data_IF_316738798357
#
_entry.id   IF_316738798357
#
_cell.length_a   1.000
_cell.length_b   1.000
_cell.length_c   1.000
_cell.angle_alpha   90.00
_cell.angle_beta   90.00
_cell.angle_gamma   90.00
#
_symmetry.space_group_name_H-M   'P 1'
#
loop_
_entity.id
_entity.type
_entity.pdbx_description
1 polymer ?
#
# COMPACT_ATOMS: atom_id res chain seq x y z
N UNK A 1 28.84 -19.37 -0.81
CA UNK A 1 27.67 -20.14 -0.87
C UNK A 1 26.15 -18.88 -2.03
N UNK A 2 25.43 -19.59 -2.66
CA UNK A 2 24.27 -19.19 -3.11
C UNK A 2 23.58 -19.14 -1.61
N UNK A 3 23.23 -17.72 -1.38
CA UNK A 3 22.73 -17.18 0.17
C UNK A 3 21.02 -17.36 -0.37
N UNK A 4 20.42 -16.56 -1.29
CA UNK A 4 19.42 -16.71 -1.80
C UNK A 4 18.49 -18.21 -1.97
N UNK A 5 19.15 -19.24 -2.99
CA UNK A 5 18.74 -20.45 -2.90
C UNK A 5 18.90 -21.31 -1.84
N UNK A 6 19.59 -20.75 -0.89
CA UNK A 6 19.67 -21.75 0.62
C UNK A 6 18.12 -21.23 1.30
N UNK A 7 18.48 -19.70 1.53
CA UNK A 7 17.10 -19.25 1.92
C UNK A 7 16.00 -19.57 1.65
N UNK A 8 15.82 -19.84 0.37
CA UNK A 8 14.84 -20.25 -0.64
C UNK A 8 14.15 -21.72 0.10
N UNK A 9 15.02 -22.26 0.35
CA UNK A 9 15.46 -23.95 0.57
C UNK A 9 14.83 -24.14 2.18
N UNK A 10 15.10 -23.30 2.87
CA UNK A 10 15.23 -23.02 4.20
C UNK A 10 13.66 -22.96 4.61
N UNK A 11 13.08 -21.67 3.81
CA UNK A 11 11.78 -21.43 3.94
C UNK A 11 11.07 -22.46 3.76
N UNK A 12 11.41 -23.09 2.80
CA UNK A 12 10.27 -24.50 2.34
C UNK A 12 10.22 -25.79 3.51
N UNK A 13 11.60 -25.92 3.57
CA UNK A 13 11.73 -27.03 4.41
C UNK A 13 10.97 -26.16 5.88
N UNK A 14 11.14 -25.00 6.08
CA UNK A 14 10.32 -24.34 7.57
C UNK A 14 8.84 -24.77 7.50
N UNK A 15 8.41 -24.66 5.99
CA UNK A 15 7.05 -24.76 6.07
C UNK A 15 6.33 -26.35 5.83
N UNK A 16 7.24 -27.11 5.46
CA UNK A 16 7.08 -28.51 5.74
C UNK A 16 7.26 -29.29 6.99
N UNK A 17 7.87 -28.28 7.55
CA UNK A 17 8.27 -28.55 9.28
C UNK A 17 6.52 -27.85 9.78
N UNK A 18 6.34 -27.17 9.18
CA UNK A 18 4.73 -26.61 10.28
C UNK A 18 4.08 -27.56 10.20
N UNK A 19 3.90 -28.05 8.87
CA UNK A 19 2.63 -29.02 8.07
C UNK A 19 2.89 -30.32 9.15
N UNK A 20 3.82 -30.22 9.82
CA UNK A 20 3.48 -31.74 10.77
C UNK A 20 2.14 -31.85 12.00
N UNK A 21 1.64 -32.65 12.28
CA UNK A 21 -0.03 -32.38 12.95
C UNK A 21 0.07 -31.77 13.96
N UNK A 22 1.18 -31.81 15.31
CA UNK A 22 1.11 -31.21 16.41
C UNK A 22 1.31 -29.48 16.02
N UNK A 23 1.27 -29.14 14.96
CA UNK A 23 1.16 -27.55 14.39
C UNK A 23 -0.06 -26.95 14.53
N UNK A 24 -1.24 -27.87 14.05
CA UNK A 24 -2.26 -27.98 13.19
C UNK A 24 -2.80 -26.29 14.07
N UNK A 25 -3.29 -26.81 15.15
CA UNK A 25 -3.85 -25.69 16.20
C UNK A 25 -2.84 -24.68 16.41
N UNK A 26 -1.75 -24.39 16.33
CA UNK A 26 -1.07 -23.02 16.42
C UNK A 26 -0.79 -22.41 15.09
N UNK A 27 -0.79 -22.64 13.75
CA UNK A 27 -1.01 -22.52 12.63
C UNK A 27 -2.40 -21.69 12.09
N UNK A 28 -3.97 -22.25 13.11
CA UNK A 28 -5.32 -21.87 13.14
C UNK A 28 -4.92 -20.72 13.75
N UNK A 29 -4.20 -20.65 15.09
CA UNK A 29 -3.92 -19.33 16.23
C UNK A 29 -2.99 -18.30 14.96
N UNK A 30 -2.15 -18.77 14.30
CA UNK A 30 -1.71 -17.71 13.58
C UNK A 30 -2.54 -17.09 12.21
N UNK A 31 -3.00 -18.16 12.10
CA UNK A 31 -4.08 -17.46 10.84
C UNK A 31 -4.81 -16.28 11.18
N UNK A 32 -5.88 -16.76 12.18
CA UNK A 32 -6.74 -16.29 12.82
C UNK A 32 -6.55 -14.47 13.48
N UNK A 33 -5.14 -14.48 14.10
CA UNK A 33 -4.13 -13.27 14.58
C UNK A 33 -3.79 -12.73 12.86
N UNK A 34 -3.62 -12.89 12.11
CA UNK A 34 -3.19 -12.42 11.13
C UNK A 34 -4.56 -11.58 10.16
N UNK A 35 -5.35 -13.12 9.80
CA UNK A 35 -6.46 -11.71 9.22
C UNK A 35 -7.68 -10.64 10.42
N UNK A 36 -7.62 -10.96 11.65
CA UNK A 36 -7.51 -10.03 12.42
C UNK A 36 -6.94 -9.00 12.20
N UNK A 37 -5.61 -8.63 11.96
CA UNK A 37 -4.74 -7.57 12.01
C UNK A 37 -4.49 -6.98 10.59
N UNK A 38 -4.53 -7.58 9.61
CA UNK A 38 -4.54 -7.55 8.13
C UNK A 38 -5.80 -6.87 7.61
N UNK A 39 -7.36 -7.73 8.02
CA UNK A 39 -8.55 -7.61 7.76
C UNK A 39 -8.87 -8.76 6.69
N UNK A 40 -10.25 -8.88 6.15
CA UNK A 40 -10.69 -9.47 4.76
C UNK A 40 -10.40 -8.17 3.62
N UNK A 41 -8.96 -8.41 3.70
CA UNK A 41 -8.73 -7.49 2.28
C UNK A 41 -9.09 -8.53 1.08
N UNK A 42 -9.96 -7.83 0.13
CA UNK A 42 -10.05 -8.67 -0.68
C UNK A 42 -9.59 -10.06 -1.44
N UNK A 43 -10.30 -11.47 -1.37
CA UNK A 43 -9.08 -11.89 -1.77
C UNK A 43 -9.29 -12.11 -3.16
N UNK A 44 -9.50 -11.50 -3.75
CA UNK A 44 -9.58 -11.46 -5.64
C UNK A 44 -8.22 -10.47 -5.78
N UNK A 45 -7.70 -9.91 -4.81
CA UNK A 45 -6.07 -9.00 -5.26
C UNK A 45 -5.35 -9.99 -4.92
N UNK A 46 -4.33 -10.51 -5.45
CA UNK A 46 -2.94 -10.74 -5.18
C UNK A 46 -2.25 -9.93 -3.94
N UNK A 47 -2.93 -10.39 -2.65
CA UNK A 47 -2.45 -9.99 -1.74
C UNK A 47 -1.28 -10.50 -1.49
N UNK A 48 -0.20 -9.20 -1.18
CA UNK A 48 1.46 -9.66 -1.59
C UNK A 48 1.98 -9.40 0.26
N UNK A 49 1.15 -9.37 0.73
CA UNK A 49 1.22 -10.29 2.33
C UNK A 49 1.43 -11.44 2.52
N UNK A 50 2.52 -12.08 2.29
CA UNK A 50 2.99 -13.57 2.86
C UNK A 50 3.03 -13.76 4.15
N UNK A 51 1.50 -14.18 4.03
CA UNK A 51 1.25 -15.37 5.53
C UNK A 51 2.29 -16.33 5.62
N UNK A 52 2.91 -16.99 4.85
CA UNK A 52 3.93 -17.94 4.89
C UNK A 52 5.28 -17.08 5.59
N UNK A 53 5.67 -16.15 5.19
CA UNK A 53 6.88 -15.56 5.35
C UNK A 53 6.61 -14.67 6.74
N UNK A 54 5.52 -14.25 7.32
CA UNK A 54 5.24 -14.02 8.26
C UNK A 54 4.69 -14.88 9.65
N UNK A 55 4.73 -16.27 9.10
CA UNK A 55 4.41 -17.22 9.80
C UNK A 55 6.07 -17.56 10.18
N UNK A 56 6.55 -17.97 9.36
CA UNK A 56 7.99 -18.51 9.25
C UNK A 56 9.04 -17.86 10.44
N UNK A 57 8.86 -16.27 9.92
CA UNK A 57 9.70 -15.44 10.30
C UNK A 57 9.72 -14.67 11.99
N UNK A 58 8.11 -14.71 11.98
CA UNK A 58 7.85 -13.18 12.86
C UNK A 58 6.33 -13.78 14.33
N UNK A 59 5.82 -14.67 13.52
CA UNK A 59 5.04 -15.29 13.98
C UNK A 59 5.51 -15.99 15.56
N UNK A 60 5.60 -15.58 16.95
CA UNK A 60 5.69 -16.58 17.69
C UNK A 60 4.91 -17.12 18.59
N UNK A 61 5.23 -18.38 18.95
CA UNK A 61 4.13 -19.46 19.12
C UNK A 61 3.75 -19.32 20.88
N UNK A 62 3.25 -20.22 21.27
CA UNK A 62 3.21 -20.47 23.10
C UNK A 62 4.22 -20.13 23.68
N UNK A 63 5.38 -20.82 23.25
CA UNK A 63 6.65 -21.22 23.57
C UNK A 63 7.68 -20.05 23.43
N UNK A 64 6.81 -18.56 22.90
CA UNK A 64 7.48 -17.49 22.43
C UNK A 64 8.97 -17.44 21.41
N UNK A 65 8.84 -18.46 20.68
CA UNK A 65 9.55 -19.27 19.71
C UNK A 65 9.16 -19.32 17.89
N UNK A 66 9.82 -18.46 17.21
CA UNK A 66 8.96 -18.54 15.73
C UNK A 66 9.48 -20.06 15.15
N UNK A 67 8.79 -20.36 14.34
CA UNK A 67 8.57 -21.48 13.07
C UNK A 67 10.38 -21.68 12.77
N UNK A 68 10.90 -20.74 12.24
CA UNK A 68 12.50 -20.45 11.54
C UNK A 68 13.34 -21.07 13.30
N UNK A 69 12.91 -20.12 14.51
CA UNK A 69 13.96 -20.53 16.05
C UNK A 69 13.81 -22.13 15.89
N UNK A 70 12.71 -22.64 15.48
CA UNK A 70 12.12 -24.00 15.96
C UNK A 70 12.26 -25.07 15.01
N UNK A 71 12.55 -24.56 13.90
CA UNK A 71 13.37 -25.78 13.20
C UNK A 71 14.44 -25.63 12.89
N UNK A 72 15.43 -24.85 13.01
CA UNK A 72 16.52 -24.35 13.34
C UNK A 72 17.55 -25.40 14.42
N UNK A 73 16.68 -25.21 15.62
CA UNK A 73 17.02 -26.07 16.91
C UNK A 73 16.85 -27.73 16.70
N UNK A 74 15.86 -28.08 15.78
CA UNK A 74 15.65 -29.11 15.68
C UNK A 74 16.60 -29.93 14.59
N UNK A 75 17.41 -28.88 13.61
CA UNK A 75 18.01 -29.32 12.85
C UNK A 75 18.77 -28.83 12.92
N UNK A 76 20.05 -27.86 13.26
CA UNK A 76 21.19 -27.77 13.67
C UNK A 76 22.62 -28.61 13.46
N UNK A 77 22.48 -29.51 13.87
CA UNK A 77 23.64 -30.88 12.99
C UNK A 77 23.52 -30.80 11.75
N UNK A 78 22.37 -30.68 10.83
CA UNK A 78 22.61 -30.85 9.36
C UNK A 78 23.13 -29.74 8.75
N UNK A 79 23.41 -28.62 9.20
CA UNK A 79 24.18 -27.74 8.52
C UNK A 79 26.08 -27.30 8.99
N UNK A 80 26.30 -26.83 8.13
CA UNK A 80 27.65 -26.52 7.95
C UNK A 80 27.73 -25.27 9.14
N UNK A 81 28.46 -24.92 9.41
CA UNK A 81 28.32 -23.32 10.35
C UNK A 81 28.87 -22.71 9.44
N UNK A 82 28.76 -22.11 8.47
CA UNK A 82 28.12 -20.98 7.34
C UNK A 82 26.86 -21.00 7.51
N UNK A 83 26.30 -22.03 6.77
CA UNK A 83 24.61 -22.21 6.93
C UNK A 83 24.13 -21.93 8.31
N UNK A 84 24.78 -22.47 9.36
CA UNK A 84 24.25 -21.83 10.61
C UNK A 84 24.24 -20.53 10.90
N UNK A 85 25.30 -20.16 10.90
CA UNK A 85 25.52 -18.60 10.96
C UNK A 85 24.73 -17.70 10.10
N UNK A 86 24.29 -18.45 9.12
CA UNK A 86 23.56 -17.59 7.91
C UNK A 86 22.04 -17.77 8.58
N UNK A 87 21.61 -18.67 8.83
CA UNK A 87 20.92 -19.18 9.66
C UNK A 87 19.69 -18.08 10.93
N UNK A 88 21.38 -18.26 11.73
CA UNK A 88 21.02 -17.65 12.85
C UNK A 88 21.12 -15.56 12.47
N UNK A 89 21.28 -15.66 11.60
CA UNK A 89 21.16 -13.59 10.96
C UNK A 89 19.60 -13.99 10.49
N UNK A 90 19.29 -14.74 9.73
CA UNK A 90 17.37 -14.65 9.69
C UNK A 90 16.56 -14.79 10.47
N UNK A 91 17.05 -15.35 11.33
CA UNK A 91 16.53 -15.63 13.23
C UNK A 91 15.93 -14.43 13.74
N UNK A 92 17.10 -13.28 13.22
CA UNK A 92 16.73 -12.03 14.05
C UNK A 92 16.54 -10.83 13.07
N UNK A 93 16.21 -10.91 11.89
CA UNK A 93 16.04 -10.30 10.86
C UNK A 93 14.73 -9.99 10.81
N UNK A 94 14.34 -8.44 10.40
CA UNK A 94 13.22 -7.79 10.72
C UNK A 94 12.82 -7.01 9.24
N UNK A 95 11.26 -7.27 9.19
CA UNK A 95 10.82 -6.40 8.13
C UNK A 95 10.65 -4.54 8.24
N UNK A 96 11.72 -4.54 6.88
CA UNK A 96 11.89 -2.76 7.07
C UNK A 96 11.62 -2.13 5.74
N UNK A 97 11.77 -1.07 5.38
CA UNK A 97 11.78 -0.70 4.14
C UNK A 97 12.98 0.47 4.09
N UNK A 98 13.38 -0.29 2.56
CA UNK A 98 14.63 0.50 2.83
C UNK A 98 14.76 1.62 1.39
N UNK A 99 15.17 2.54 1.90
CA UNK A 99 15.47 3.86 0.33
C UNK A 99 16.38 3.79 0.11
N UNK A 100 16.65 4.07 -1.68
CA UNK A 100 17.80 3.94 -2.21
C UNK A 100 18.24 5.61 -1.81
N UNK A 101 19.85 5.23 -1.59
CA UNK A 101 20.28 7.39 -1.67
C UNK A 101 21.32 7.46 -2.63
N UNK A 102 21.68 6.11 -3.20
CA UNK A 102 22.66 6.05 -3.88
C UNK A 102 23.52 5.02 -4.62
N UNK A 103 23.73 5.25 -6.07
CA UNK A 103 24.34 3.94 -6.91
C UNK A 103 25.40 4.08 -7.43
N UNK A 104 26.43 3.45 -7.01
CA UNK A 104 28.44 3.76 -7.50
C UNK A 104 28.17 2.00 -7.87
N UNK A 105 28.46 1.87 -9.52
CA UNK A 105 28.78 0.31 -10.15
C UNK A 105 27.48 -0.09 -9.95
N UNK A 106 27.85 -1.38 -9.24
CA UNK A 106 27.15 -2.53 -9.04
C UNK A 106 26.38 -2.38 -7.65
N UNK A 107 26.90 -1.59 -6.48
CA UNK A 107 26.55 -1.48 -5.81
C UNK A 107 25.18 -0.58 -5.30
N UNK A 108 24.39 -0.71 -4.72
CA UNK A 108 23.14 0.16 -4.30
C UNK A 108 23.18 0.43 -2.78
N UNK A 109 23.57 1.80 -2.55
CA UNK A 109 23.74 2.49 -1.18
C UNK A 109 21.98 2.91 -0.73
N UNK A 110 21.38 1.86 0.59
CA UNK A 110 20.39 1.78 1.02
C UNK A 110 20.39 2.27 2.06
N UNK A 111 19.19 2.92 2.72
CA UNK A 111 18.98 3.43 4.38
C UNK A 111 17.71 3.52 4.73
N UNK A 112 17.29 2.16 5.74
CA UNK A 112 15.87 2.21 6.78
C UNK A 112 15.43 3.49 7.07
N UNK A 113 14.32 3.51 6.60
CA UNK A 113 13.90 4.94 6.90
C UNK A 113 13.41 4.85 8.16
N UNK A 114 13.38 3.07 9.41
CA UNK A 114 12.93 3.75 10.55
C UNK A 114 14.39 4.10 11.18
N UNK A 115 15.18 2.62 11.48
CA UNK A 115 16.27 2.67 12.27
C UNK A 115 17.32 3.85 11.62
N UNK A 116 16.95 4.35 10.58
CA UNK A 116 17.86 5.25 10.13
C UNK A 116 19.45 4.17 9.52
N UNK A 117 19.68 3.16 9.63
CA UNK A 117 20.57 2.57 8.89
C UNK A 117 21.29 2.51 7.45
N UNK A 118 22.43 2.31 7.25
CA UNK A 118 22.84 2.66 6.41
C UNK A 118 23.45 0.85 5.71
N UNK A 119 23.19 0.36 4.57
CA UNK A 119 23.93 -0.80 3.80
C UNK A 119 24.14 -0.69 2.58
N UNK A 120 24.91 -1.82 2.61
CA UNK A 120 24.68 -2.18 0.73
C UNK A 120 24.42 -3.25 0.16
N UNK A 121 23.65 -3.47 -0.87
CA UNK A 121 23.27 -4.26 -1.65
C UNK A 121 23.67 -4.50 -2.88
N UNK A 122 23.94 -5.88 -3.76
CA UNK A 122 24.36 -5.94 -4.98
C UNK A 122 22.85 -5.38 -5.91
N UNK A 123 23.61 -5.04 -7.06
CA UNK A 123 22.20 -4.72 -7.99
C UNK A 123 21.71 -6.22 -8.74
N UNK A 124 22.46 -7.35 -8.24
CA UNK A 124 21.95 -9.13 -8.36
C UNK A 124 20.79 -8.69 -7.66
N UNK A 125 20.77 -8.27 -6.14
CA UNK A 125 20.04 -8.76 -5.40
C UNK A 125 18.75 -7.58 -5.60
N UNK A 126 18.42 -6.73 -6.39
CA UNK A 126 17.62 -5.78 -7.22
C UNK A 126 17.54 -5.74 -7.84
N UNK A 127 17.20 -6.47 -9.15
CA UNK A 127 16.86 -6.80 -10.28
C UNK A 127 16.01 -6.07 -10.79
N UNK A 128 14.50 -5.84 -9.90
CA UNK A 128 13.23 -5.21 -10.21
C UNK A 128 13.46 -3.87 -9.87
N UNK A 129 14.25 -3.53 -9.14
CA UNK A 129 14.18 -1.83 -8.43
C UNK A 129 14.18 -1.00 -9.22
N UNK A 130 12.84 -0.06 -9.34
CA UNK A 130 12.98 1.17 -10.24
C UNK A 130 13.68 2.35 -9.24
N UNK A 131 14.00 3.62 -10.06
CA UNK A 131 14.44 4.78 -9.44
C UNK A 131 13.21 5.61 -8.81
N UNK A 132 13.20 5.75 -7.44
CA UNK A 132 12.35 6.62 -6.46
C UNK A 132 11.36 5.42 -5.77
N UNK A 133 12.10 4.21 -6.13
CA UNK A 133 11.01 3.11 -5.11
C UNK A 133 11.85 2.70 -3.59
N UNK A 134 10.88 2.58 -2.61
CA UNK A 134 10.91 1.99 -1.64
C UNK A 134 11.69 0.32 -0.99
N UNK A 135 12.03 -0.01 -1.02
CA UNK A 135 12.28 -1.79 -0.86
C UNK A 135 11.59 -2.05 0.12
N UNK A 136 10.38 -3.13 0.43
CA UNK A 136 10.12 -3.81 1.80
C UNK A 136 10.89 -4.85 1.98
N UNK A 137 11.74 -5.67 2.60
CA UNK A 137 12.40 -6.46 2.59
C UNK A 137 13.25 -7.12 3.90
N UNK A 138 13.39 -8.28 4.14
CA UNK A 138 14.32 -8.73 5.27
C UNK A 138 15.73 -8.41 5.13
N UNK A 139 16.99 -7.65 5.54
CA UNK A 139 18.15 -7.48 5.27
C UNK A 139 19.18 -8.23 6.28
N UNK A 140 19.55 -9.33 6.07
CA UNK A 140 20.95 -10.05 6.96
C UNK A 140 22.03 -9.54 6.33
N UNK A 141 23.37 -9.89 7.37
CA UNK A 141 24.57 -9.85 7.24
C UNK A 141 24.80 -11.34 7.30
N UNK A 142 25.76 -11.89 5.77
CA UNK A 142 25.88 -12.35 5.86
C UNK A 142 27.74 -12.45 4.91
N UNK A 143 28.13 -13.49 5.57
CA UNK A 143 30.31 -13.07 4.94
C UNK A 143 30.46 -11.67 5.51
N UNK A 144 31.28 -11.19 4.04
CA UNK A 144 31.57 -9.63 4.06
C UNK A 144 30.45 -8.61 3.43
N UNK A 145 28.88 -9.47 3.74
CA UNK A 145 27.91 -8.56 2.37
C UNK A 145 26.53 -8.59 3.40
N UNK A 146 25.55 -8.09 2.75
CA UNK A 146 24.07 -7.82 2.70
C UNK A 146 23.38 -8.44 2.00
N UNK A 147 22.66 -9.59 2.03
CA UNK A 147 21.61 -10.32 1.38
C UNK A 147 19.93 -9.89 1.82
N UNK A 148 19.57 -9.23 0.64
CA UNK A 148 17.66 -9.49 0.87
C UNK A 148 16.93 -11.03 1.30
N UNK A 149 16.78 -11.24 2.15
CA UNK A 149 15.63 -12.66 2.47
C UNK A 149 14.02 -12.60 2.62
N UNK A 150 13.88 -13.50 1.66
CA UNK A 150 12.25 -13.80 1.54
C UNK A 150 11.98 -12.59 0.35
N UNK A 151 10.46 -12.62 0.61
CA UNK A 151 9.58 -12.08 -0.59
C UNK A 151 10.03 -10.53 -0.56
N UNK A 152 10.38 -9.61 -1.48
CA UNK A 152 10.42 -8.65 -1.67
C UNK A 152 9.38 -7.91 -1.85
N UNK A 153 9.16 -6.36 -1.99
CA UNK A 153 7.96 -5.52 -2.95
C UNK A 153 8.40 -4.25 -2.94
N UNK A 154 8.58 -3.71 -3.94
CA UNK A 154 8.43 -2.34 -4.41
C UNK A 154 7.30 -1.18 -3.75
N UNK A 155 7.53 0.17 -3.02
CA UNK A 155 6.72 1.07 -2.78
C UNK A 155 6.87 2.20 -3.63
N UNK A 156 6.15 2.73 -3.70
CA UNK A 156 7.31 4.08 -4.45
C UNK A 156 7.16 5.07 -3.37
N UNK A 157 8.09 5.93 -3.75
CA UNK A 157 8.73 6.99 -2.28
C UNK A 157 7.94 7.96 -1.91
N UNK A 158 6.94 7.99 -2.76
CA UNK A 158 6.15 9.48 -2.19
C UNK A 158 4.97 8.95 -0.43
N UNK A 159 4.67 7.76 -0.87
CA UNK A 159 4.34 6.72 -0.07
C UNK A 159 5.50 6.75 2.05
N UNK A 160 6.90 6.93 1.51
CA UNK A 160 7.16 7.14 2.04
C UNK A 160 7.20 7.79 4.05
N UNK A 161 6.52 9.19 3.47
CA UNK A 161 6.43 9.84 4.72
C UNK A 161 5.06 9.91 5.19
N UNK A 162 4.28 9.05 4.45
CA UNK A 162 2.77 8.64 5.00
C UNK A 162 3.12 7.18 5.78
N UNK A 163 3.58 6.10 5.68
CA UNK A 163 4.43 4.75 5.97
C UNK A 163 5.50 5.17 7.49
N UNK A 164 6.14 6.10 7.36
CA UNK A 164 7.14 6.76 8.18
C UNK A 164 6.45 7.28 9.38
N UNK A 165 5.50 8.07 9.20
CA UNK A 165 4.20 8.92 10.51
C UNK A 165 3.83 7.70 10.99
N UNK A 166 2.52 6.65 10.00
CA UNK A 166 1.66 5.93 10.98
C UNK A 166 2.41 4.82 11.93
N UNK A 167 3.91 4.70 11.35
CA UNK A 167 4.61 3.31 12.33
C UNK A 167 5.24 4.07 13.61
N UNK A 168 5.52 5.47 13.26
CA UNK A 168 6.15 6.37 14.55
C UNK A 168 5.15 6.09 15.55
N UNK A 169 3.80 6.60 15.44
CA UNK A 169 2.77 6.22 15.98
C UNK A 169 2.65 5.47 17.05
N UNK A 170 2.81 4.38 16.26
CA UNK A 170 2.87 2.65 17.03
C UNK A 170 3.47 2.68 17.49
N UNK A 171 5.40 2.73 17.51
CA UNK A 171 6.46 2.78 18.42
C UNK A 171 6.56 3.59 19.05
N UNK A 172 5.64 4.67 19.32
CA UNK A 172 5.54 5.56 20.82
C UNK A 172 4.58 5.01 21.70
N UNK A 173 3.95 4.03 20.97
CA UNK A 173 2.92 3.57 22.37
C UNK A 173 3.99 2.27 22.77
N UNK A 174 4.57 1.39 21.94
CA UNK A 174 5.26 0.25 22.07
C UNK A 174 6.18 0.38 23.19
N UNK A 175 7.13 2.28 23.27
CA UNK A 175 8.28 2.11 24.49
C UNK A 175 7.68 2.76 25.42
N UNK A 176 6.44 3.41 25.53
CA UNK A 176 6.04 3.67 26.41
C UNK A 176 5.70 2.53 27.90
N UNK A 177 5.09 1.59 26.78
CA UNK A 177 4.85 -0.29 27.60
C UNK A 177 6.63 -0.89 27.68
N UNK A 178 7.33 -0.68 26.71
CA UNK A 178 8.52 -1.29 26.64
C UNK A 178 10.26 -0.22 26.89
N UNK A 179 10.53 -0.44 28.04
CA UNK A 179 11.71 0.31 28.68
C UNK A 179 12.81 0.25 27.70
N UNK A 180 13.14 -0.56 26.70
CA UNK A 180 14.17 -1.23 26.21
C UNK A 180 13.89 -1.34 24.74
N UNK A 181 12.73 -0.70 24.16
CA UNK A 181 12.23 -1.08 23.34
C UNK A 181 13.00 -0.30 22.05
N UNK A 182 13.67 -1.05 21.05
CA UNK A 182 14.30 -0.31 19.63
C UNK A 182 13.51 -0.24 18.42
N UNK A 183 13.74 -0.03 17.54
CA UNK A 183 12.78 -0.05 16.28
C UNK A 183 12.84 -1.42 15.32
N UNK A 184 14.23 -1.73 15.75
CA UNK A 184 14.57 -3.15 15.30
C UNK A 184 13.50 -4.42 16.32
N UNK A 185 13.68 -4.46 17.27
CA UNK A 185 12.64 -5.26 18.44
C UNK A 185 11.26 -4.78 17.85
N UNK A 186 11.11 -3.26 17.53
CA UNK A 186 9.53 -3.03 17.06
C UNK A 186 9.24 -3.89 16.33
N UNK A 187 10.25 -3.28 14.97
CA UNK A 187 9.43 -4.12 13.67
C UNK A 187 9.54 -5.63 13.77
N UNK A 188 10.41 -6.47 14.68
CA UNK A 188 10.31 -7.97 14.19
C UNK A 188 8.76 -8.35 14.91
N UNK A 189 8.49 -7.54 16.32
CA UNK A 189 7.61 -8.25 17.15
C UNK A 189 5.79 -7.35 16.20
N UNK A 190 6.59 -6.85 15.70
CA UNK A 190 4.63 -5.78 15.24
C UNK A 190 4.73 -5.80 13.50
N UNK A 191 5.87 -6.63 12.93
CA UNK A 191 5.57 -6.60 11.04
C UNK A 191 4.32 -6.85 10.47
N UNK A 192 3.43 -7.30 11.51
CA UNK A 192 2.01 -7.00 10.21
C UNK A 192 1.32 -5.32 10.84
N UNK A 193 1.75 -4.57 11.62
CA UNK A 193 1.61 -3.36 11.07
C UNK A 193 2.16 -2.68 9.66
N UNK A 194 3.57 -3.27 9.41
CA UNK A 194 3.90 -2.44 8.41
C UNK A 194 3.57 -3.25 6.91
N UNK A 195 2.89 -4.54 7.25
CA UNK A 195 2.30 -5.38 6.24
C UNK A 195 1.21 -4.68 6.14
N UNK A 196 0.25 -4.10 7.19
CA UNK A 196 -0.97 -3.66 6.54
C UNK A 196 -0.94 -2.27 5.96
N UNK A 197 0.21 -1.27 5.90
CA UNK A 197 -0.03 0.07 5.72
C UNK A 197 0.49 -0.33 4.06
N UNK A 198 1.25 -0.75 4.25
CA UNK A 198 1.89 -1.56 2.69
C UNK A 198 0.45 -2.13 1.94
N UNK A 199 0.32 -3.23 2.31
CA UNK A 199 -1.15 -3.87 1.90
C UNK A 199 -2.10 -2.53 1.51
N UNK A 200 -2.56 -1.65 2.35
CA UNK A 200 -3.87 -0.74 1.97
C UNK A 200 -2.66 0.34 0.73
N UNK A 201 -1.77 0.33 0.81
CA UNK A 201 -0.92 1.35 -0.38
C UNK A 201 -1.13 0.32 -1.58
N UNK A 202 -1.04 -0.94 -1.54
CA UNK A 202 -1.04 -1.88 -2.97
C UNK A 202 -2.08 -1.91 -3.31
N UNK A 203 -3.73 -2.02 -2.34
CA UNK A 203 -4.83 -2.25 -2.73
C UNK A 203 -4.77 -0.91 -3.31
N UNK A 204 -4.87 0.38 -2.69
CA UNK A 204 -5.09 1.45 -3.76
C UNK A 204 -3.96 1.74 -4.99
N UNK A 205 -3.01 1.39 -5.20
CA UNK A 205 -2.08 1.49 -6.17
C UNK A 205 -3.00 0.40 -7.50
N UNK A 206 -3.23 -0.77 -7.04
CA UNK A 206 -4.26 -1.75 -8.04
C UNK A 206 -5.58 -1.65 -8.17
N UNK A 207 -6.04 -0.62 -7.15
CA UNK A 207 -7.09 0.17 -7.61
C UNK A 207 -6.94 1.62 -8.26
N UNK A 208 -5.76 1.75 -8.23
CA UNK A 208 -5.48 2.84 -9.65
C UNK A 208 -4.91 2.70 -10.54
N UNK A 209 -3.89 1.38 -10.34
CA UNK A 209 -3.54 0.51 -11.70
C UNK A 209 -4.78 -0.23 -12.81
N UNK A 210 -5.68 -0.83 -12.06
CA UNK A 210 -6.97 -1.83 -12.40
C UNK A 210 -7.78 -0.50 -13.60
N UNK A 211 -7.66 0.48 -12.69
CA UNK A 211 -8.09 1.89 -12.98
C UNK A 211 -7.50 2.48 -14.18
N UNK A 212 -6.29 2.48 -14.30
CA UNK A 212 -5.45 3.18 -15.50
C UNK A 212 -5.89 2.58 -17.00
N UNK A 213 -6.94 1.67 -17.12
CA UNK A 213 -7.97 1.56 -18.05
C UNK A 213 -9.07 2.42 -17.52
N UNK A 214 -8.54 3.75 -18.13
CA UNK A 214 -9.83 4.60 -18.14
C UNK A 214 -10.35 5.68 -16.70
N UNK A 215 -9.70 5.85 -15.90
CA UNK A 215 -9.63 6.97 -15.28
C UNK A 215 -9.44 8.22 -15.84
N UNK A 216 -10.84 8.73 -16.56
CA UNK A 216 -10.42 9.76 -17.87
C UNK A 216 -11.98 10.19 -17.18
N UNK A 217 -11.71 11.58 -16.47
CA UNK A 217 -12.88 12.36 -15.89
C UNK A 217 -13.08 12.79 -17.55
N UNK A 218 -14.55 12.69 -17.96
CA UNK A 218 -14.77 13.11 -18.94
C UNK A 218 -16.13 14.33 -18.83
N UNK A 219 -15.41 15.60 -18.95
CA UNK A 219 -15.41 16.66 -17.79
C UNK A 219 -16.15 17.49 -19.09
N UNK A 220 -17.36 18.52 -18.84
CA UNK A 220 -18.26 19.81 -19.73
C UNK A 220 -18.29 20.86 -18.92
N UNK A 221 -17.05 22.36 -19.57
CA UNK A 221 -17.43 23.09 -19.01
C UNK A 221 -18.37 24.31 -19.35
N UNK A 222 -18.94 25.12 -18.44
CA UNK A 222 -19.70 26.29 -18.58
C UNK A 222 -19.16 27.06 -18.40
N UNK A 223 -19.34 28.67 -18.91
CA UNK A 223 -19.36 30.18 -18.43
C UNK A 223 -20.86 30.19 -17.84
N UNK A 224 -20.79 30.94 -16.99
CA UNK A 224 -22.70 31.72 -16.53
C UNK A 224 -21.77 33.10 -16.80
N UNK A 225 -23.12 33.26 -17.28
CA UNK A 225 -23.78 34.81 -17.66
C UNK A 225 -24.86 34.88 -16.78
N UNK A 226 -25.27 34.35 -15.98
CA UNK A 226 -26.26 34.63 -15.02
C UNK A 226 -26.58 34.23 -13.79
N UNK A 227 -25.75 34.23 -12.98
CA UNK A 227 -25.53 33.39 -11.80
C UNK A 227 -26.63 33.90 -10.91
N UNK A 228 -27.51 34.34 -11.25
CA UNK A 228 -28.87 34.44 -10.08
C UNK A 228 -29.62 33.57 -10.19
N UNK A 229 -30.15 32.65 -8.93
CA UNK A 229 -31.06 31.65 -8.71
C UNK A 229 -30.75 30.47 -9.49
N UNK A 230 -29.06 30.53 -9.79
CA UNK A 230 -28.90 28.92 -10.60
C UNK A 230 -28.79 28.03 -9.23
N UNK A 231 -28.17 28.26 -7.83
CA UNK A 231 -28.41 27.36 -6.58
C UNK A 231 -30.31 26.53 -6.53
N UNK A 232 -30.95 27.94 -6.56
CA UNK A 232 -31.91 27.49 -6.19
C UNK A 232 -32.82 26.37 -7.58
N UNK A 233 -32.72 26.88 -8.74
CA UNK A 233 -33.32 25.93 -9.79
C UNK A 233 -32.52 24.84 -9.92
N UNK A 234 -31.26 24.65 -9.28
CA UNK A 234 -30.86 22.91 -9.48
C UNK A 234 -30.98 22.53 -8.01
N UNK A 235 -31.35 22.87 -6.48
CA UNK A 235 -31.92 22.27 -5.61
C UNK A 235 -33.46 22.14 -5.80
N UNK A 236 -34.33 22.48 -6.71
CA UNK A 236 -35.68 21.83 -7.01
C UNK A 236 -35.51 21.13 -7.77
N UNK A 237 -34.34 20.05 -8.19
CA UNK A 237 -34.54 19.17 -8.88
C UNK A 237 -34.47 17.82 -7.60
N UNK A 238 -35.30 17.21 -7.46
CA UNK A 238 -35.04 15.74 -6.79
C UNK A 238 -34.10 14.54 -7.09
N UNK A 239 -33.18 14.86 -8.37
CA UNK A 239 -31.92 14.40 -8.70
C UNK A 239 -31.14 15.11 -8.73
N UNK A 240 -31.05 16.45 -8.05
CA UNK A 240 -29.53 17.50 -8.09
C UNK A 240 -29.82 17.53 -6.56
N UNK A 241 -28.59 16.87 -6.34
CA UNK A 241 -28.76 17.55 -3.91
C UNK A 241 -27.77 18.53 -4.58
N UNK A 242 -27.37 19.13 -3.31
CA UNK A 242 -26.39 20.49 -2.62
C UNK A 242 -25.09 19.23 -1.82
N UNK A 243 -24.23 19.04 -2.21
CA UNK A 243 -23.35 18.21 -1.31
C UNK A 243 -22.90 18.83 -0.42
N UNK A 244 -21.79 20.13 0.03
CA UNK A 244 -21.41 20.76 0.31
C UNK A 244 -21.26 22.39 -0.14
N UNK A 245 -21.20 23.19 0.12
CA UNK A 245 -20.24 24.79 -0.01
C UNK A 245 -19.17 25.27 0.43
N UNK A 246 -18.19 25.77 0.22
CA UNK A 246 -16.42 26.02 0.79
C UNK A 246 -16.11 27.05 -0.10
N UNK A 247 -16.04 28.15 0.82
CA UNK A 247 -15.03 29.07 0.03
C UNK A 247 -16.08 29.97 -1.17
N UNK A 248 -17.33 29.73 -0.99
CA UNK A 248 -18.14 30.02 -2.19
C UNK A 248 -18.26 29.26 -3.36
N UNK A 249 -17.70 27.88 -3.12
CA UNK A 249 -17.72 26.67 -4.34
C UNK A 249 -19.15 25.86 -3.62
N UNK A 250 -19.95 25.56 -4.47
CA UNK A 250 -21.40 24.74 -4.68
C UNK A 250 -20.50 23.68 -5.01
N UNK A 251 -20.84 22.81 -4.53
CA UNK A 251 -20.41 20.69 -4.78
C UNK A 251 -22.11 20.18 -5.07
N UNK A 252 -22.12 20.05 -6.20
CA UNK A 252 -23.79 19.41 -6.13
C UNK A 252 -23.16 17.89 -6.79
N UNK A 253 -24.08 16.93 -6.72
CA UNK A 253 -24.73 15.55 -7.13
C UNK A 253 -25.61 15.57 -7.72
N UNK A 254 -25.43 14.76 -9.13
CA UNK A 254 -26.64 14.78 -10.27
C UNK A 254 -26.70 13.03 -10.30
N UNK A 255 -27.89 12.46 -9.30
CA UNK A 255 -27.90 10.93 -8.98
C UNK A 255 -29.13 10.44 -10.38
N UNK A 256 -28.84 9.51 -10.53
CA UNK A 256 -30.00 8.56 -11.43
C UNK A 256 -30.58 7.24 -9.96
N UNK A 257 -31.13 6.56 -10.63
CA UNK A 257 -32.00 5.16 -9.81
C UNK A 257 -30.44 4.74 -9.79
N UNK A 258 -30.17 4.69 -9.95
CA UNK A 258 -28.85 3.35 -9.89
C UNK A 258 -27.78 4.20 -9.76
N UNK A 259 -27.33 5.07 -9.34
CA UNK A 259 -26.11 6.18 -8.45
C UNK A 259 -25.80 7.29 -8.87
N UNK A 260 -24.66 7.50 -8.92
CA UNK A 260 -24.15 9.11 -9.37
C UNK A 260 -23.86 9.45 -11.23
N UNK A 261 -24.49 10.17 -11.21
CA UNK A 261 -24.44 10.40 -12.42
C UNK A 261 -23.62 11.41 -12.99
N UNK A 262 -23.25 12.33 -12.14
CA UNK A 262 -22.48 13.77 -12.56
C UNK A 262 -22.03 14.35 -11.08
N UNK A 263 -21.23 14.66 -11.21
CA UNK A 263 -20.53 15.73 -9.87
C UNK A 263 -20.53 16.94 -10.55
N UNK A 264 -20.91 18.03 -10.00
CA UNK A 264 -21.17 19.48 -10.53
C UNK A 264 -20.43 20.55 -10.14
N UNK A 265 -19.47 21.01 -10.14
CA UNK A 265 -18.82 22.18 -8.93
C UNK A 265 -18.83 23.76 -9.71
N UNK A 266 -19.35 24.63 -9.25
CA UNK A 266 -19.83 26.05 -9.34
C UNK A 266 -18.99 26.60 -8.77
N UNK A 267 -18.35 27.24 -9.21
CA UNK A 267 -17.19 28.40 -8.46
C UNK A 267 -16.97 29.55 -9.21
N UNK A 268 -17.35 30.69 -8.70
CA UNK A 268 -17.13 32.03 -9.58
C UNK A 268 -18.56 32.18 -10.88
N UNK A 269 -18.00 32.32 -12.16
CA UNK A 269 -18.36 32.77 -12.99
C UNK A 269 -18.46 30.87 -14.12
N UNK A 270 -17.77 30.03 -13.44
CA UNK A 270 -17.35 28.81 -14.34
C UNK A 270 -18.19 28.19 -13.67
N UNK A 271 -18.51 26.65 -14.44
CA UNK A 271 -19.07 25.14 -13.93
C UNK A 271 -18.77 24.57 -14.54
N UNK A 272 -18.45 23.64 -13.88
CA UNK A 272 -17.96 21.99 -14.08
C UNK A 272 -18.73 20.88 -13.83
N UNK A 273 -19.02 19.62 -15.02
CA UNK A 273 -19.45 19.02 -14.88
C UNK A 273 -18.71 18.01 -15.08
N UNK A 274 -18.59 17.16 -13.94
CA UNK A 274 -17.88 16.12 -14.36
C UNK A 274 -18.08 14.14 -14.26
N UNK A 275 -18.21 13.86 -14.95
CA UNK A 275 -18.55 12.28 -15.24
C UNK A 275 -17.32 11.33 -15.83
N UNK A 276 -18.27 9.94 -15.23
CA UNK A 276 -17.04 8.26 -15.36
C UNK A 276 -17.10 7.84 -16.59
N UNK A 277 -18.00 8.77 -17.58
CA UNK A 277 -18.01 7.60 -18.76
C UNK A 277 -18.60 8.98 -19.77
N UNK A 278 -18.46 8.63 -21.20
CA UNK A 278 -18.71 10.48 -22.19
C UNK A 278 -20.69 9.70 -22.58
N UNK A 279 -21.08 8.63 -21.88
CA UNK A 279 -22.57 8.56 -21.76
C UNK A 279 -23.13 9.69 -20.79
N UNK A 280 -22.46 9.09 -19.78
CA UNK A 280 -23.43 9.66 -18.54
C UNK A 280 -23.14 11.64 -18.99
N UNK A 281 -21.75 11.83 -19.32
CA UNK A 281 -21.71 13.21 -19.91
C UNK A 281 -22.38 13.76 -20.23
N UNK A 282 -22.93 12.71 -21.91
CA UNK A 282 -23.80 13.72 -22.67
C UNK A 282 -25.66 13.43 -21.98
N UNK A 283 -25.82 12.70 -20.95
CA UNK A 283 -27.10 12.92 -20.53
C UNK A 283 -26.83 13.91 -19.44
N UNK A 284 -25.84 13.76 -18.59
CA UNK A 284 -25.74 15.17 -17.20
C UNK A 284 -26.24 16.55 -17.90
N UNK A 285 -25.41 16.58 -19.42
CA UNK A 285 -24.81 17.93 -20.24
C UNK A 285 -26.41 18.47 -20.63
N UNK A 286 -27.43 17.14 -20.82
CA UNK A 286 -28.72 17.32 -21.33
C UNK A 286 -29.27 17.91 -20.52
N UNK A 287 -29.08 17.38 -19.78
CA UNK A 287 -30.44 17.97 -18.02
C UNK A 287 -30.08 19.11 -17.66
N UNK A 288 -28.77 19.40 -17.35
CA UNK A 288 -27.81 20.94 -17.05
C UNK A 288 -28.34 22.07 -17.97
N UNK A 289 -28.40 21.69 -19.55
CA UNK A 289 -28.71 22.46 -20.79
C UNK A 289 -30.00 22.55 -20.46
N UNK A 290 -30.94 21.77 -20.52
CA UNK A 290 -32.45 21.98 -20.30
C UNK A 290 -32.89 23.01 -19.26
N UNK A 291 -32.28 22.85 -17.65
CA UNK A 291 -32.81 23.12 -16.49
C UNK A 291 -32.22 25.16 -16.89
N UNK A 292 -30.61 25.04 -17.05
CA UNK A 292 -30.19 26.66 -17.18
C UNK A 292 -29.77 27.20 -18.13
N UNK A 293 -30.75 26.71 -19.76
CA UNK A 293 -30.96 26.91 -20.90
C UNK A 293 -30.04 28.29 -20.98
N UNK A 294 -30.07 29.27 -21.18
CA UNK A 294 -29.60 30.49 -21.91
C UNK A 294 -28.56 31.52 -20.68
N UNK A 295 -28.69 30.57 -19.28
CA UNK A 295 -27.97 31.29 -17.80
C UNK A 295 -26.53 30.93 -18.14
N UNK A 296 -26.21 29.68 -18.86
CA UNK A 296 -24.84 29.11 -19.29
C UNK A 296 -24.87 28.96 -20.75
N UNK A 297 -23.18 28.83 -20.94
CA UNK A 297 -22.62 28.83 -22.21
C UNK A 297 -21.63 27.75 -22.46
N UNK A 298 -21.81 26.37 -22.98
CA UNK A 298 -20.87 25.64 -23.16
C UNK A 298 -19.53 26.23 -23.99
N UNK A 299 -18.83 25.96 -23.27
CA UNK A 299 -17.26 26.50 -22.96
C UNK A 299 -16.63 25.15 -23.86
N UNK A 300 -16.54 24.20 -23.31
CA UNK A 300 -15.03 22.75 -24.17
C UNK A 300 -16.52 21.86 -23.44
N UNK A 301 -15.62 20.68 -23.92
CA UNK A 301 -15.91 19.25 -23.77
C UNK A 301 -14.31 18.75 -23.26
N UNK A 302 -14.18 17.89 -22.43
CA UNK A 302 -12.23 17.60 -22.39
C UNK A 302 -12.91 15.99 -21.43
N UNK A 303 -12.05 14.92 -22.05
CA UNK A 303 -11.62 14.10 -21.64
C UNK A 303 -10.53 14.28 -20.59
N UNK A 304 -10.18 14.43 -19.41
CA UNK A 304 -9.30 14.96 -18.23
C UNK A 304 -8.33 13.36 -17.63
N UNK A 305 -7.26 13.08 -18.20
CA UNK A 305 -6.56 12.24 -17.75
C UNK A 305 -6.02 12.48 -16.06
N UNK A 306 -5.93 11.71 -15.26
CA UNK A 306 -4.78 12.20 -14.10
C UNK A 306 -3.79 12.68 -14.08
N UNK A 307 -2.66 12.40 -15.37
CA UNK A 307 -1.55 13.01 -15.44
C UNK A 307 -1.62 14.49 -16.50
N UNK A 308 -3.26 14.73 -16.63
CA UNK A 308 -3.60 16.10 -16.74
C UNK A 308 -3.89 17.04 -15.66
N UNK A 309 -4.26 16.69 -14.24
CA UNK A 309 -4.36 17.05 -13.01
C UNK A 309 -2.98 17.14 -11.78
N UNK A 310 -2.15 16.86 -12.50
CA UNK A 310 -1.28 16.42 -11.19
C UNK A 310 -0.05 17.89 -11.83
#
# INVERSE_FOLDING_TARGET
MNFDRFAASIEEDVLVFALQSNFHEEIERAKNKFYEIIGELDASHEIIVDFNSWLIYDYKDKNKASFIERYHKNTMEKFTEEENNFINQIKYAYLSLYEIRDRTGDQYQLRDIFTKKELQLTAAQLEDLRDGELILSRIVKADEGYWAVGNRSYIPVMFRNSIERNMINRYEEFIKANSYGTWEVFLKTHSLYLYKYVSIIQDVLVHEGENEEDYSVWQSIYLIKDGRNIKQILSEKKQINLDYEENGTLFFRIMTGEGILAEMVIKNNRMELECNSLQDRKEAKKLVESLLEDRITHYKDEKINLDDIL
#
